data_IF_099695160344
#
_entry.id   IF_099695160344
#
_cell.length_a   1.000
_cell.length_b   1.000
_cell.length_c   1.000
_cell.angle_alpha   90.00
_cell.angle_beta   90.00
_cell.angle_gamma   90.00
#
_symmetry.space_group_name_H-M   'P 1'
#
loop_
_entity.id
_entity.type
_entity.pdbx_description
1 polymer ?
#
# COMPACT_ATOMS: atom_id res chain seq x y z
N UNK A 1 19.17 14.21 7.69
CA UNK A 1 19.28 12.69 7.04
C UNK A 1 18.27 12.56 6.30
N UNK A 2 17.72 12.72 4.92
CA UNK A 2 16.38 11.70 4.74
C UNK A 2 16.86 10.31 4.21
N UNK A 3 15.84 9.70 5.25
CA UNK A 3 16.20 8.08 5.32
C UNK A 3 15.62 8.04 3.53
N UNK A 4 16.03 6.94 3.26
CA UNK A 4 15.82 6.25 1.52
C UNK A 4 14.71 5.49 2.01
N UNK A 5 14.36 5.18 3.13
CA UNK A 5 13.20 4.05 3.54
C UNK A 5 12.04 4.82 4.14
N UNK A 6 10.85 4.19 4.10
CA UNK A 6 9.39 4.69 5.28
C UNK A 6 9.11 3.63 5.05
N UNK A 7 8.34 3.38 6.54
CA UNK A 7 7.40 2.01 7.12
C UNK A 7 5.80 1.97 5.79
N UNK A 8 5.71 1.40 5.52
CA UNK A 8 4.44 1.17 4.75
C UNK A 8 3.62 -0.25 5.49
N UNK A 9 2.29 -0.54 5.26
CA UNK A 9 1.82 -1.69 5.39
C UNK A 9 1.81 -2.08 4.08
N UNK A 10 2.30 -3.80 3.70
CA UNK A 10 2.67 -4.53 2.70
C UNK A 10 1.26 -5.30 2.26
N UNK A 11 0.75 -6.12 1.67
CA UNK A 11 -0.35 -7.54 1.30
C UNK A 11 1.09 -8.17 1.17
N UNK A 12 0.96 -9.62 1.84
CA UNK A 12 1.49 -10.57 1.40
C UNK A 12 0.72 -11.75 1.37
N UNK A 13 1.13 -12.08 -0.38
CA UNK A 13 -0.22 -13.13 -0.67
C UNK A 13 -0.17 -14.72 -0.23
N UNK A 14 -1.48 -15.16 -0.21
CA UNK A 14 -1.12 -16.38 0.64
C UNK A 14 -1.64 -17.30 -0.40
N UNK A 15 -1.22 -17.02 -1.97
CA UNK A 15 -1.29 -17.42 -2.79
C UNK A 15 -2.87 -18.23 -3.42
N UNK A 16 -3.65 -17.81 -2.72
CA UNK A 16 -5.45 -17.70 -3.02
C UNK A 16 -5.66 -16.60 -3.39
N UNK A 17 -6.66 -16.10 -4.55
CA UNK A 17 -7.76 -15.64 -4.58
C UNK A 17 -8.92 -15.33 -3.44
N UNK A 18 -9.05 -14.72 -2.74
CA UNK A 18 -10.04 -14.18 -1.61
C UNK A 18 -10.01 -14.80 -0.10
N UNK A 19 -8.54 -15.58 -0.47
CA UNK A 19 -8.51 -15.65 1.09
C UNK A 19 -7.64 -14.57 1.94
N UNK A 20 -7.82 -14.55 3.06
CA UNK A 20 -7.02 -13.46 3.75
C UNK A 20 -5.77 -13.33 3.59
N UNK A 21 -4.95 -12.49 2.58
CA UNK A 21 -3.82 -12.37 2.80
C UNK A 21 -3.35 -11.54 4.08
N UNK A 22 -1.56 -11.76 4.25
CA UNK A 22 -0.98 -11.11 5.63
C UNK A 22 -1.15 -9.77 5.43
N UNK A 23 -1.07 -8.96 5.84
CA UNK A 23 -0.64 -7.13 6.24
C UNK A 23 0.82 -7.52 7.05
N UNK A 24 1.45 -6.66 6.62
CA UNK A 24 2.98 -6.66 6.95
C UNK A 24 3.38 -5.30 6.84
N UNK A 25 3.64 -4.65 8.35
CA UNK A 25 4.27 -3.06 8.60
C UNK A 25 5.67 -3.70 8.14
N UNK A 26 6.05 -3.07 7.39
CA UNK A 26 7.90 -2.74 6.59
C UNK A 26 8.46 -1.73 6.21
N UNK A 27 9.27 -1.88 6.03
CA UNK A 27 10.58 -0.61 5.23
C UNK A 27 10.02 -0.81 4.13
N UNK A 28 10.00 0.44 3.43
CA UNK A 28 9.98 0.02 1.82
C UNK A 28 10.48 1.40 0.78
N UNK A 29 11.21 1.40 -0.12
CA UNK A 29 11.76 2.54 -0.54
C UNK A 29 11.05 3.67 -0.51
N UNK A 30 11.14 4.93 -0.22
CA UNK A 30 11.34 6.27 -0.79
C UNK A 30 10.41 6.56 -1.71
N UNK A 31 9.10 7.08 -2.17
CA UNK A 31 8.92 7.75 -3.87
C UNK A 31 9.51 8.88 -3.35
N UNK A 32 9.50 8.65 -4.87
CA UNK A 32 10.03 9.87 -5.43
C UNK A 32 9.10 10.57 -6.78
N UNK A 33 8.63 12.18 -6.00
CA UNK A 33 7.80 12.75 -6.92
C UNK A 33 8.64 13.03 -7.79
N UNK A 34 7.70 12.77 -9.35
CA UNK A 34 8.44 13.28 -10.60
C UNK A 34 7.22 14.72 -10.94
N UNK A 35 8.26 15.84 -12.02
CA UNK A 35 7.07 16.86 -12.46
C UNK A 35 5.63 16.83 -12.36
N UNK A 36 4.94 17.17 -11.56
CA UNK A 36 3.76 17.55 -11.27
C UNK A 36 3.01 16.79 -10.59
N UNK A 37 3.93 16.04 -9.89
CA UNK A 37 3.48 15.23 -8.52
C UNK A 37 3.92 15.51 -7.41
N UNK A 38 3.08 15.42 -6.03
CA UNK A 38 3.49 15.91 -4.64
C UNK A 38 3.92 14.38 -3.94
N UNK A 39 5.02 14.86 -2.91
CA UNK A 39 5.30 13.81 -2.39
C UNK A 39 4.26 13.85 -0.82
N UNK A 40 3.78 13.33 -0.04
CA UNK A 40 2.79 13.68 1.22
C UNK A 40 3.36 12.55 2.21
N UNK A 41 3.88 13.12 3.47
CA UNK A 41 3.96 12.30 4.55
C UNK A 41 3.14 12.81 5.37
N UNK A 42 2.82 11.03 4.80
CA UNK A 42 1.31 10.33 5.73
C UNK A 42 1.23 10.40 7.25
N UNK A 43 0.60 11.49 7.94
CA UNK A 43 0.40 11.34 9.59
C UNK A 43 -0.30 10.03 10.14
N UNK A 44 -1.67 10.33 9.46
CA UNK A 44 -2.88 9.15 9.90
C UNK A 44 -3.25 8.53 8.79
N UNK A 45 -3.44 7.73 8.40
CA UNK A 45 -4.69 6.90 7.59
C UNK A 45 -5.59 6.57 7.85
N UNK A 46 -6.86 6.52 7.22
CA UNK A 46 -7.94 5.90 7.52
C UNK A 46 -8.08 4.29 7.30
N UNK A 47 -9.07 3.41 7.79
CA UNK A 47 -9.39 1.78 7.35
C UNK A 47 -10.80 2.02 6.80
N UNK A 48 -10.98 1.71 5.97
CA UNK A 48 -12.32 1.26 4.98
C UNK A 48 -12.59 0.07 4.67
N UNK A 49 -13.99 0.11 3.95
CA UNK A 49 -14.49 -1.77 3.55
C UNK A 49 -14.01 -2.20 2.48
N UNK A 50 -13.07 -1.40 1.71
CA UNK A 50 -12.56 -1.45 0.53
C UNK A 50 -11.27 -2.31 0.79
N UNK A 51 -10.38 -1.60 1.97
CA UNK A 51 -9.19 -2.23 2.50
C UNK A 51 -9.09 -3.47 2.54
N UNK A 52 -10.62 -4.36 2.85
CA UNK A 52 -10.80 -5.88 3.21
C UNK A 52 -10.47 -6.37 2.06
N UNK A 53 -11.22 -6.01 0.83
CA UNK A 53 -11.51 -6.56 -0.65
C UNK A 53 -10.14 -6.65 -0.74
N UNK A 54 -9.67 -5.60 -0.83
CA UNK A 54 -7.96 -5.34 -1.72
C UNK A 54 -7.18 -6.40 -1.45
N UNK A 55 -7.04 -6.41 0.58
CA UNK A 55 -6.52 -7.52 1.40
C UNK A 55 -6.93 -9.00 0.74
N UNK A 56 -8.01 -8.92 0.12
CA UNK A 56 -8.32 -10.76 -0.15
C UNK A 56 -8.70 -10.96 -1.89
N UNK A 57 -7.63 -9.76 -2.40
CA UNK A 57 -7.42 -9.61 -3.64
C UNK A 57 -8.56 -9.79 -4.54
N UNK A 58 -9.36 -9.33 -3.80
CA UNK A 58 -10.65 -9.58 -4.85
C UNK A 58 -11.42 -7.86 -5.50
N UNK A 59 -10.51 -6.98 -4.75
CA UNK A 59 -10.60 -5.34 -5.48
C UNK A 59 -9.37 -5.17 -6.19
N UNK A 60 -8.71 -5.55 -7.58
CA UNK A 60 -7.45 -5.32 -7.62
C UNK A 60 -7.36 -4.10 -8.16
N UNK A 61 -5.89 -3.40 -7.96
CA UNK A 61 -5.22 -2.13 -8.39
C UNK A 61 -5.54 -2.08 -10.05
N UNK A 62 -5.76 -1.11 -10.41
CA UNK A 62 -5.18 -0.72 -11.92
C UNK A 62 -3.66 -0.74 -11.91
N UNK A 63 -3.73 -1.50 -13.28
CA UNK A 63 -2.02 -1.61 -13.82
C UNK A 63 -0.88 -0.40 -13.04
N UNK A 64 -0.11 -1.01 -13.22
CA UNK A 64 1.01 0.38 -12.34
C UNK A 64 0.24 1.08 -11.02
N UNK A 65 -0.41 1.11 -10.63
CA UNK A 65 -0.81 1.31 -9.23
C UNK A 65 0.02 0.69 -8.43
N UNK A 66 0.75 1.48 -7.06
CA UNK A 66 1.22 1.13 -5.75
C UNK A 66 0.90 -0.14 -5.28
N UNK A 67 1.85 -1.14 -5.09
CA UNK A 67 0.80 -2.59 -3.97
C UNK A 67 1.06 -2.52 -2.52
N UNK A 68 1.47 -1.16 -2.22
CA UNK A 68 0.81 -0.63 -0.71
C UNK A 68 -0.22 -0.54 -0.65
N UNK A 69 -1.17 -1.33 0.15
CA UNK A 69 -2.40 -0.66 1.03
C UNK A 69 -2.65 0.74 1.20
N UNK A 70 -3.74 0.92 1.05
CA UNK A 70 -4.30 2.07 1.16
C UNK A 70 -5.37 3.10 0.17
N UNK A 71 -6.12 3.50 0.52
CA UNK A 71 -7.42 3.90 -0.34
C UNK A 71 -7.00 5.91 -0.13
N UNK A 72 -7.39 5.98 1.36
CA UNK A 72 -7.55 7.63 1.44
C UNK A 72 -5.83 7.73 2.64
#
# INVERSE_FOLDING_TARGET
MTTSQMPAVVVRESGTVGDWNRLELTQVERPHAQTGEVLIQVEACSVNRADLLQRRGLYPPPANASSILGLD
#
